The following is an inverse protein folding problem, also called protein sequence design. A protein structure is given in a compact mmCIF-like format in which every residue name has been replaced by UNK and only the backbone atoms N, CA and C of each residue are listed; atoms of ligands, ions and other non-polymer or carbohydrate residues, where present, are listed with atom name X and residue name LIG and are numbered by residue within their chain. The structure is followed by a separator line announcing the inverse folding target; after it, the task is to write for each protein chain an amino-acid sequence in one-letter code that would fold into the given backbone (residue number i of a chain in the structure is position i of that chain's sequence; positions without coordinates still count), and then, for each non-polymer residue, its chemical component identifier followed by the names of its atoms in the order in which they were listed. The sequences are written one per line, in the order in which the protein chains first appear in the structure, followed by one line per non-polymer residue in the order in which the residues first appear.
data_IF_115597947611
#
_entry.id   IF_115597947611
#
_cell.length_a   1.000
_cell.length_b   1.000
_cell.length_c   1.000
_cell.angle_alpha   90.00
_cell.angle_beta   90.00
_cell.angle_gamma   90.00
#
_symmetry.space_group_name_H-M   'P 1'
#
loop_
_entity.id
_entity.type
_entity.pdbx_description
1 polymer ?
#
# COMPACT_ATOMS: atom_id res chain seq x y z
N UNK A 1 11.07 31.31 -10.03
CA UNK A 1 10.62 31.01 -9.10
C UNK A 1 10.07 29.32 -9.58
N UNK A 2 10.90 29.06 -9.17
CA UNK A 2 10.67 27.42 -9.45
C UNK A 2 9.75 26.99 -8.35
N UNK A 3 8.54 26.21 -9.03
CA UNK A 3 7.90 25.04 -8.24
C UNK A 3 8.98 24.27 -7.89
N UNK A 4 8.94 24.30 -6.39
CA UNK A 4 9.55 23.72 -5.59
C UNK A 4 8.60 22.48 -4.65
N UNK A 5 9.73 21.44 -4.15
CA UNK A 5 9.33 20.48 -3.33
C UNK A 5 7.78 21.18 -2.20
N UNK A 6 8.81 22.83 -1.74
CA UNK A 6 7.69 23.25 -1.11
C UNK A 6 6.27 23.58 -1.25
N UNK A 7 6.19 23.70 -2.24
CA UNK A 7 4.86 24.23 -3.25
C UNK A 7 4.05 23.05 -3.43
N UNK A 8 4.59 21.94 -3.29
CA UNK A 8 3.77 20.70 -3.82
C UNK A 8 3.12 20.29 -2.06
N UNK A 9 3.92 20.23 -1.10
CA UNK A 9 3.64 19.77 0.48
C UNK A 9 2.85 21.16 0.77
N UNK A 10 2.77 21.62 0.17
CA UNK A 10 1.71 23.11 0.75
C UNK A 10 0.10 22.76 0.23
N UNK A 11 0.01 22.27 -1.17
CA UNK A 11 -1.28 21.93 -1.84
C UNK A 11 -1.47 20.67 -0.89
N UNK A 12 -0.61 19.42 -0.83
CA UNK A 12 -1.09 18.58 -0.13
C UNK A 12 -1.43 18.86 1.20
N UNK A 13 -1.18 19.44 1.90
CA UNK A 13 -1.63 19.80 3.43
C UNK A 13 -2.87 20.93 3.13
N UNK A 14 -3.37 21.40 1.69
CA UNK A 14 -4.65 22.31 1.40
C UNK A 14 -5.39 20.80 0.93
N UNK A 15 -5.12 20.08 0.25
CA UNK A 15 -5.91 18.63 0.47
C UNK A 15 -6.03 17.58 1.69
N UNK A 16 -5.30 17.46 1.82
CA UNK A 16 -5.40 16.75 3.68
C UNK A 16 -6.79 17.22 4.56
N UNK A 17 -6.58 18.02 4.41
CA UNK A 17 -7.40 19.64 4.88
C UNK A 17 -9.08 18.85 4.85
N UNK A 18 -9.23 19.24 3.31
CA UNK A 18 -10.30 19.33 2.65
C UNK A 18 -11.17 17.81 2.60
N UNK A 19 -10.08 16.93 2.21
CA UNK A 19 -10.83 15.62 2.19
C UNK A 19 -10.33 14.77 3.55
N UNK A 20 -10.09 15.34 4.47
CA UNK A 20 -9.53 14.91 5.79
C UNK A 20 -8.70 13.46 5.63
N UNK A 21 -7.79 13.34 7.09
CA UNK A 21 -6.62 12.37 7.25
C UNK A 21 -7.07 10.83 7.01
N UNK A 22 -8.24 10.42 7.41
CA UNK A 22 -9.07 9.36 7.56
C UNK A 22 -9.65 8.48 5.92
N UNK A 23 -9.52 9.56 5.47
CA UNK A 23 -10.62 9.58 3.57
C UNK A 23 -9.37 8.95 2.16
N UNK A 24 -8.05 9.49 2.45
CA UNK A 24 -6.64 9.97 1.74
C UNK A 24 -6.06 7.81 2.04
N UNK A 25 -6.17 7.22 3.03
CA UNK A 25 -5.22 6.15 3.38
C UNK A 25 -6.30 4.84 2.82
N UNK A 26 -7.35 5.20 2.92
CA UNK A 26 -8.74 4.06 2.59
C UNK A 26 -8.48 4.25 1.01
N UNK A 27 -8.71 5.28 0.31
CA UNK A 27 -8.62 5.27 -0.70
C UNK A 27 -7.21 4.94 -1.59
N UNK A 28 -6.19 5.54 -0.87
CA UNK A 28 -4.64 4.99 -1.45
C UNK A 28 -4.38 3.47 -1.20
N UNK A 29 -5.00 3.23 -0.49
CA UNK A 29 -5.36 1.77 0.01
C UNK A 29 -5.46 0.92 -1.25
N UNK A 30 -7.26 1.35 -1.48
CA UNK A 30 -7.71 0.47 -2.60
C UNK A 30 -6.84 0.82 -3.79
N UNK A 31 -6.50 2.20 -4.42
CA UNK A 31 -5.51 2.09 -5.41
C UNK A 31 -4.51 1.83 -5.71
N UNK A 32 -3.44 1.51 -4.08
CA UNK A 32 -2.58 0.69 -3.95
C UNK A 32 -2.89 -0.72 -4.83
N UNK A 33 -3.82 -1.33 -3.93
CA UNK A 33 -4.03 -3.07 -4.58
C UNK A 33 -4.12 -3.15 -5.65
N UNK A 34 -5.46 -2.17 -6.77
CA UNK A 34 -5.86 -1.89 -8.17
C UNK A 34 -4.22 -1.99 -8.74
N UNK A 35 -3.27 -1.26 -8.59
CA UNK A 35 -1.90 -1.21 -9.12
C UNK A 35 -1.32 -2.54 -8.84
N UNK A 36 -0.63 -2.94 -8.00
CA UNK A 36 -0.67 -4.13 -7.59
C UNK A 36 -0.58 -5.10 -7.84
N UNK A 37 -1.97 -5.36 -7.92
CA UNK A 37 -2.52 -6.25 -9.07
C UNK A 37 -2.34 -6.58 -10.63
N UNK A 38 -2.35 -5.17 -10.92
CA UNK A 38 -2.04 -4.83 -12.48
C UNK A 38 -0.55 -4.76 -12.58
N UNK A 39 0.10 -4.51 -11.81
CA UNK A 39 1.36 -4.92 -11.86
C UNK A 39 1.48 -6.33 -11.80
N UNK A 40 1.17 -7.29 -11.14
CA UNK A 40 1.15 -8.54 -10.86
C UNK A 40 0.98 -9.28 -12.54
N UNK A 41 -0.18 -8.74 -12.45
CA UNK A 41 -0.64 -9.80 -13.87
C UNK A 41 -0.02 -9.39 -15.24
N UNK A 42 0.49 -7.68 -15.08
CA UNK A 42 1.35 -7.06 -16.23
C UNK A 42 2.78 -7.99 -15.84
N UNK A 43 3.39 -8.47 -14.85
CA UNK A 43 4.25 -8.86 -14.56
C UNK A 43 4.14 -10.74 -15.14
N UNK A 44 3.55 -11.54 -14.93
CA UNK A 44 3.01 -12.99 -15.19
C UNK A 44 2.98 -12.86 -16.42
N UNK A 45 2.19 -12.31 -17.35
CA UNK A 45 2.14 -11.65 -18.82
C UNK A 45 3.87 -11.16 -19.85
N UNK A 46 4.66 -10.65 -18.43
CA UNK A 46 6.36 -10.36 -19.05
C UNK A 46 6.70 -11.74 -18.54
N UNK A 47 6.55 -12.93 -17.73
CA UNK A 47 7.19 -13.42 -17.06
C UNK A 47 6.92 -14.97 -17.65
N UNK A 48 6.17 -15.06 -18.87
CA UNK A 48 5.71 -16.16 -19.45
C UNK A 48 6.67 -16.55 -20.09
N UNK A 49 7.47 -15.77 -20.73
CA UNK A 49 8.54 -16.15 -21.01
C UNK A 49 10.23 -16.88 -20.10
N UNK A 50 9.68 -16.40 -18.90
CA UNK A 50 10.95 -17.13 -17.86
C UNK A 50 10.16 -17.36 -16.19
N UNK A 51 10.29 -18.71 -16.52
CA UNK A 51 9.87 -19.43 -14.78
C UNK A 51 9.29 -18.97 -14.01
N UNK A 52 8.42 -19.91 -13.45
CA UNK A 52 8.18 -19.63 -12.18
C UNK A 52 8.81 -20.15 -10.86
N UNK A 53 8.96 -18.68 -10.44
CA UNK A 53 9.36 -18.68 -8.64
C UNK A 53 9.46 -17.64 -8.30
N UNK A 54 8.32 -17.09 -7.24
CA UNK A 54 8.57 -17.72 -5.67
C UNK A 54 7.36 -17.64 -5.11
N UNK A 55 6.81 -18.30 -4.01
CA UNK A 55 6.34 -18.77 -2.96
C UNK A 55 7.38 -17.58 -2.12
N UNK A 56 6.88 -16.55 -1.31
CA UNK A 56 6.93 -16.72 0.31
C UNK A 56 6.76 -15.14 -0.24
N UNK A 57 5.73 -14.66 1.53
CA UNK A 57 6.00 -13.89 2.34
C UNK A 57 4.60 -14.40 3.25
N UNK A 58 4.68 -15.07 3.94
CA UNK A 58 4.27 -15.12 5.59
C UNK A 58 5.00 -13.73 6.24
N UNK A 59 3.68 -12.69 6.41
CA UNK A 59 4.05 -11.87 7.77
C UNK A 59 2.94 -11.53 7.89
N UNK A 60 2.26 -12.75 8.73
CA UNK A 60 1.26 -12.39 9.70
C UNK A 60 1.59 -11.49 10.69
N UNK A 61 1.41 -10.27 11.29
CA UNK A 61 2.11 -9.51 12.33
C UNK A 61 1.21 -9.33 13.16
N UNK A 62 1.33 -9.96 14.27
CA UNK A 62 0.88 -10.41 15.76
C UNK A 62 -0.06 -9.62 16.30
N UNK A 63 -0.44 -10.20 17.15
CA UNK A 63 -1.32 -9.39 18.69
C UNK A 63 -2.57 -9.12 18.66
N UNK A 64 -3.11 -10.44 19.38
CA UNK A 64 -4.18 -10.22 20.36
C UNK A 64 -4.37 -11.19 21.48
N UNK A 65 -3.95 -10.63 22.80
CA UNK A 65 -4.57 -11.10 24.08
C UNK A 65 -4.45 -12.45 24.37
N UNK A 66 -3.31 -12.48 25.33
CA UNK A 66 -3.46 -13.07 27.00
C UNK A 66 -4.89 -12.98 27.60
N UNK A 67 -4.97 -14.91 27.57
CA UNK A 67 -6.17 -15.12 28.32
C UNK A 67 -5.46 -16.97 28.49
N UNK A 68 -5.27 -17.01 29.54
CA UNK A 68 -5.87 -18.74 30.17
C UNK A 68 -4.93 -19.73 30.16
N UNK A 69 -4.71 -20.36 31.14
CA UNK A 69 -4.46 -21.82 31.57
C UNK A 69 -3.00 -22.03 31.68
N UNK A 70 -2.28 -22.38 32.96
CA UNK A 70 -2.95 -24.07 34.15
C UNK A 70 -2.15 -25.03 33.24
N UNK A 71 -0.88 -25.24 33.72
CA UNK A 71 -0.23 -26.14 35.06
C UNK A 71 0.84 -25.68 35.54
#
# INVERSE_FOLDING_TARGET
MSIGIWQIVLILAIVLILFGAGKLPRVMGDVAKGIKNFKSGMKEEASEDEDKTEEVVSVNKSKSKEDSNTN
#
